data_IF_879452866724
#
_entry.id   IF_879452866724
#
_cell.length_a   1.000
_cell.length_b   1.000
_cell.length_c   1.000
_cell.angle_alpha   90.00
_cell.angle_beta   90.00
_cell.angle_gamma   90.00
#
_symmetry.space_group_name_H-M   'P 1'
#
loop_
_entity.id
_entity.type
_entity.pdbx_description
1 polymer ?
#
# COMPACT_ATOMS: atom_id res chain seq x y z
N UNK A 1 25.69 20.31 6.25
CA UNK A 1 24.90 19.60 5.15
C UNK A 1 24.16 20.54 4.64
N UNK A 2 23.71 21.99 4.63
CA UNK A 2 23.28 23.09 3.74
C UNK A 2 24.14 23.74 2.82
N UNK A 3 25.32 23.53 3.09
CA UNK A 3 26.38 23.53 1.77
C UNK A 3 26.04 22.47 1.01
N UNK A 4 26.11 21.39 1.30
CA UNK A 4 25.93 20.18 0.28
C UNK A 4 24.65 20.01 -0.70
N UNK A 5 23.68 20.25 -0.04
CA UNK A 5 22.39 20.34 -0.64
C UNK A 5 22.16 21.79 -1.26
N UNK A 6 22.43 22.52 -0.82
CA UNK A 6 23.01 24.18 -1.66
C UNK A 6 23.84 23.85 -3.70
N UNK A 7 25.01 23.02 -2.93
CA UNK A 7 25.61 22.68 -4.95
C UNK A 7 25.15 21.69 -5.08
N UNK A 8 24.26 20.70 -4.79
CA UNK A 8 23.66 19.68 -5.40
C UNK A 8 22.06 20.06 -5.67
N UNK A 9 21.58 21.79 -5.62
CA UNK A 9 20.66 22.07 -6.04
C UNK A 9 19.38 21.51 -5.37
N UNK A 10 19.99 20.46 -3.89
CA UNK A 10 18.65 19.97 -3.16
C UNK A 10 18.05 20.84 -1.85
N UNK A 11 16.92 21.05 -1.99
CA UNK A 11 16.38 21.63 -0.90
C UNK A 11 16.93 20.90 0.16
N UNK A 12 16.60 21.60 1.25
CA UNK A 12 17.10 21.06 2.87
C UNK A 12 15.91 20.01 2.95
N UNK A 13 14.57 19.98 3.17
CA UNK A 13 13.32 19.74 3.13
C UNK A 13 13.41 17.96 3.01
N UNK A 14 13.81 18.42 1.36
CA UNK A 14 13.75 17.16 0.39
C UNK A 14 14.54 15.96 0.79
N UNK A 15 16.30 16.82 1.10
CA UNK A 15 16.80 15.72 1.53
C UNK A 15 16.81 14.93 2.98
N UNK A 16 15.84 15.92 4.09
CA UNK A 16 15.64 15.57 5.24
C UNK A 16 14.87 14.16 5.16
N UNK A 17 13.79 14.62 4.49
CA UNK A 17 12.50 13.88 3.87
C UNK A 17 13.20 12.18 3.32
N UNK A 18 14.01 12.12 1.98
CA UNK A 18 14.67 11.62 1.98
C UNK A 18 15.78 10.60 3.01
N UNK A 19 16.44 11.14 3.85
CA UNK A 19 17.33 10.92 5.11
C UNK A 19 16.33 10.22 5.94
N UNK A 20 15.38 10.14 6.38
CA UNK A 20 14.30 9.79 7.49
C UNK A 20 13.57 9.09 6.94
N UNK A 21 13.90 8.64 5.40
CA UNK A 21 12.27 7.39 4.40
C UNK A 21 13.31 6.42 5.22
N UNK A 22 12.33 5.12 6.12
CA UNK A 22 12.70 4.15 6.57
C UNK A 22 12.86 3.12 5.39
N UNK A 23 14.72 2.44 5.85
CA UNK A 23 15.27 1.78 4.28
C UNK A 23 13.55 0.18 4.14
N UNK A 24 13.78 -0.33 4.86
CA UNK A 24 12.72 -1.53 4.77
C UNK A 24 11.70 -1.06 4.81
N UNK A 25 10.79 -1.60 3.59
CA UNK A 25 9.58 -1.69 3.42
C UNK A 25 8.33 -2.08 4.78
N UNK A 26 7.55 -1.25 5.12
CA UNK A 26 6.70 -1.55 6.60
C UNK A 26 6.26 -2.98 6.36
N UNK A 27 6.37 -3.39 7.04
CA UNK A 27 6.16 -5.38 7.24
C UNK A 27 4.02 -5.60 7.28
N UNK A 28 3.77 -4.26 8.19
CA UNK A 28 2.43 -4.60 8.73
C UNK A 28 1.74 -4.56 7.17
N UNK A 29 2.33 -3.48 6.66
CA UNK A 29 1.89 -3.25 5.00
C UNK A 29 2.30 -4.34 3.89
N UNK A 30 3.22 -5.55 4.15
CA UNK A 30 3.40 -6.39 3.25
C UNK A 30 2.66 -7.46 3.67
N UNK A 31 2.10 -7.69 5.10
CA UNK A 31 1.09 -8.22 5.31
C UNK A 31 -0.38 -8.30 4.89
N UNK A 32 -1.01 -6.94 5.13
CA UNK A 32 -2.08 -6.21 4.33
C UNK A 32 -2.10 -6.87 2.75
N UNK A 33 -1.14 -6.67 2.08
CA UNK A 33 -0.96 -6.95 0.50
C UNK A 33 -1.03 -8.45 0.38
N UNK A 34 -0.11 -9.33 1.27
CA UNK A 34 -0.70 -10.76 0.99
C UNK A 34 -1.71 -11.11 1.30
N UNK A 35 -2.52 -10.09 2.59
CA UNK A 35 -4.15 -10.47 2.59
C UNK A 35 -5.34 -9.92 1.38
N UNK A 36 -4.57 -8.76 0.51
CA UNK A 36 -5.28 -8.55 -0.41
C UNK A 36 -5.45 -9.65 -1.82
N UNK A 37 -4.03 -9.80 -2.08
CA UNK A 37 -3.74 -10.87 -3.05
C UNK A 37 -4.81 -12.33 -2.74
N UNK A 38 -4.66 -12.95 -1.54
CA UNK A 38 -5.27 -14.39 -1.15
C UNK A 38 -6.75 -14.22 -1.31
N UNK A 39 -7.61 -12.76 -0.56
CA UNK A 39 -8.51 -12.99 -0.87
C UNK A 39 -9.50 -13.11 -1.79
N UNK A 40 -8.60 -11.73 -2.97
CA UNK A 40 -8.58 -11.76 -4.79
C UNK A 40 -8.91 -13.02 -4.95
N UNK A 41 -7.56 -13.84 -4.75
CA UNK A 41 -7.36 -15.06 -5.21
C UNK A 41 -8.57 -16.26 -5.05
N UNK A 42 -9.03 -15.68 -3.88
CA UNK A 42 -10.41 -16.83 -3.35
C UNK A 42 -11.68 -16.35 -3.91
N UNK A 43 -11.89 -15.19 -4.40
CA UNK A 43 -13.10 -14.84 -5.07
C UNK A 43 -12.93 -14.95 -6.82
N UNK A 44 -11.73 -16.00 -7.49
CA UNK A 44 -11.58 -15.86 -8.34
C UNK A 44 -10.99 -14.94 -9.35
N UNK A 45 -10.93 -13.41 -8.66
CA UNK A 45 -10.50 -12.33 -9.08
C UNK A 45 -12.16 -10.93 -9.60
N UNK A 46 -13.12 -12.17 -8.62
CA UNK A 46 -14.34 -11.15 -9.12
C UNK A 46 -14.27 -10.13 -7.93
N UNK A 47 -13.67 -10.24 -7.02
CA UNK A 47 -13.93 -9.25 -5.51
C UNK A 47 -13.60 -7.74 -5.23
N UNK A 48 -14.49 -7.18 -5.55
CA UNK A 48 -13.68 -5.83 -5.51
C UNK A 48 -13.53 -4.60 -4.21
N UNK A 49 -12.89 -3.70 -4.27
CA UNK A 49 -12.06 -3.39 -3.28
C UNK A 49 -13.08 -3.10 -1.68
N UNK A 50 -14.65 -2.89 -2.28
CA UNK A 50 -15.81 -3.39 -0.89
C UNK A 50 -15.69 -4.66 -0.17
N UNK A 51 -15.67 -5.63 -1.48
CA UNK A 51 -15.59 -7.15 -0.70
C UNK A 51 -14.49 -7.58 -0.08
N UNK A 52 -13.04 -7.14 -1.08
CA UNK A 52 -12.25 -7.25 0.14
C UNK A 52 -12.22 -6.89 1.37
N UNK A 53 -12.49 -5.39 1.44
CA UNK A 53 -12.34 -4.94 2.75
C UNK A 53 -13.71 -5.64 3.87
N UNK A 54 -14.27 -6.21 3.55
CA UNK A 54 -15.30 -6.71 4.08
C UNK A 54 -14.67 -7.86 4.50
N UNK A 55 -14.12 -8.78 3.98
CA UNK A 55 -13.23 -10.22 4.00
C UNK A 55 -12.24 -9.78 4.52
N UNK A 56 -11.72 -8.79 4.41
CA UNK A 56 -10.30 -8.45 5.05
C UNK A 56 -10.87 -8.49 7.04
N UNK A 57 -11.87 -7.32 6.67
CA UNK A 57 -12.28 -7.28 8.29
C UNK A 57 -12.79 -8.54 8.99
N UNK A 58 -13.41 -9.67 8.14
CA UNK A 58 -14.13 -10.58 8.97
C UNK A 58 -12.87 -11.25 9.33
N UNK A 59 -11.84 -11.29 8.82
CA UNK A 59 -10.53 -11.85 9.12
C UNK A 59 -9.68 -11.67 10.47
N UNK A 60 -10.46 -10.31 10.82
CA UNK A 60 -9.90 -9.60 12.16
C UNK A 60 -8.79 -8.57 11.75
N UNK A 61 -8.21 -8.28 10.15
CA UNK A 61 -7.79 -7.36 8.90
C UNK A 61 -8.15 -5.82 9.49
N UNK A 62 -8.09 -5.02 10.23
CA UNK A 62 -8.69 -3.63 10.11
C UNK A 62 -8.48 -2.69 8.93
N UNK A 63 -9.45 -3.08 8.05
CA UNK A 63 -9.26 -2.90 6.50
C UNK A 63 -10.62 -1.53 5.82
N UNK A 64 -10.37 -0.30 5.70
CA UNK A 64 -11.79 0.10 4.89
C UNK A 64 -11.24 0.25 3.52
N UNK A 65 -12.16 0.27 2.81
CA UNK A 65 -12.54 0.58 1.27
C UNK A 65 -11.87 1.49 0.97
N UNK A 66 -11.32 2.24 1.08
CA UNK A 66 -9.77 3.20 0.48
C UNK A 66 -8.51 2.30 0.60
N UNK A 67 -8.37 1.66 1.80
CA UNK A 67 -7.03 0.80 2.13
C UNK A 67 -7.29 -0.35 1.01
N UNK A 68 -8.37 -1.08 0.85
CA UNK A 68 -7.97 -2.10 0.12
C UNK A 68 -8.27 -1.73 -1.07
N UNK A 69 -8.73 -0.29 -1.76
CA UNK A 69 -8.76 -0.14 -3.10
C UNK A 69 -7.02 0.26 -3.50
N UNK A 70 -6.67 0.84 -2.77
CA UNK A 70 -5.12 1.77 -3.06
C UNK A 70 -4.38 0.27 -3.07
N UNK A 71 -4.66 -0.52 -1.93
CA UNK A 71 -3.37 -2.07 -2.01
C UNK A 71 -3.60 -2.87 -3.41
N UNK A 72 -5.07 -3.14 -3.85
CA UNK A 72 -5.20 -3.42 -5.06
C UNK A 72 -4.79 -3.33 -5.89
N UNK A 73 -5.27 -1.32 -5.98
CA UNK A 73 -4.05 -0.52 -7.53
C UNK A 73 -2.78 -1.11 -7.30
N UNK A 74 -2.08 -1.25 -6.14
CA UNK A 74 -0.57 -1.07 -5.59
C UNK A 74 -0.24 -2.64 -6.85
N UNK A 75 -0.82 -3.54 -6.38
CA UNK A 75 -1.07 -4.90 -6.38
C UNK A 75 -1.32 -5.57 -8.06
N UNK A 76 -1.72 -4.37 -8.89
CA UNK A 76 -2.46 -4.62 -10.25
C UNK A 76 -3.88 -5.16 -10.29
N UNK A 77 -4.26 -5.31 -9.16
CA UNK A 77 -5.86 -6.26 -9.01
C UNK A 77 -6.67 -5.46 -9.86
N UNK A 78 -7.41 -6.18 -10.18
CA UNK A 78 -8.94 -5.23 -11.00
C UNK A 78 -10.06 -6.15 -11.04
N UNK A 79 -11.15 -5.75 -10.51
CA UNK A 79 -12.13 -6.90 -10.23
C UNK A 79 -12.62 -7.49 -11.65
N UNK A 80 -12.89 -8.59 -12.13
CA UNK A 80 -13.67 -8.98 -13.19
C UNK A 80 -15.54 -8.97 -13.23
N UNK A 81 -16.09 -8.42 -12.36
CA UNK A 81 -17.26 -7.85 -11.73
C UNK A 81 -17.61 -6.80 -13.24
N UNK A 82 -18.76 -7.34 -13.75
CA UNK A 82 -18.96 -6.08 -14.48
C UNK A 82 -20.68 -5.13 -13.67
#
# INVERSE_FOLDING_TARGET
>A
MVTLCHVFGVHRSSYRYWKNRPEKPDGRRAVLRSQVLELHGISHGSAGARSIATMATRRGYQMGRWLAGRLMKELGLVSCQQ
#
